data_IF_406348322173
#
_entry.id   IF_406348322173
#
_cell.length_a   1.000
_cell.length_b   1.000
_cell.length_c   1.000
_cell.angle_alpha   90.00
_cell.angle_beta   90.00
_cell.angle_gamma   90.00
#
_symmetry.space_group_name_H-M   'P 1'
#
loop_
_entity.id
_entity.type
_entity.pdbx_description
1 polymer ?
#
# COMPACT_ATOMS: atom_id res chain seq x y z
N UNK A 1 -11.28 7.64 19.92
CA UNK A 1 -9.76 8.45 19.92
C UNK A 1 -9.21 7.86 21.36
N UNK A 2 -8.22 7.54 21.77
CA UNK A 2 -7.89 7.67 23.27
C UNK A 2 -6.90 8.28 23.60
N UNK A 3 -6.71 9.77 23.57
CA UNK A 3 -5.90 10.90 23.59
C UNK A 3 -4.15 10.50 23.72
N UNK A 4 -3.97 9.27 22.99
CA UNK A 4 -2.48 8.83 23.18
C UNK A 4 -2.24 9.29 22.00
N UNK A 5 -0.96 10.55 22.15
CA UNK A 5 -0.48 11.45 20.83
C UNK A 5 0.20 10.23 19.91
N UNK A 6 0.38 11.38 19.12
CA UNK A 6 1.18 10.67 17.57
C UNK A 6 2.66 10.77 17.79
N UNK A 7 3.26 9.41 17.44
CA UNK A 7 5.05 8.88 17.17
C UNK A 7 4.94 10.06 15.42
N UNK A 8 5.93 10.91 15.66
CA UNK A 8 6.25 11.12 14.25
C UNK A 8 8.17 10.94 14.10
N UNK A 9 8.06 10.60 12.75
CA UNK A 9 9.78 9.74 12.78
C UNK A 9 9.88 10.54 11.53
N UNK A 10 11.45 11.22 11.31
CA UNK A 10 11.84 12.26 11.00
C UNK A 10 12.17 11.10 9.94
N UNK A 11 11.61 11.48 8.59
CA UNK A 11 12.33 10.47 7.27
C UNK A 11 13.69 10.66 7.07
N UNK A 12 14.46 12.13 7.16
CA UNK A 12 15.66 11.90 6.96
C UNK A 12 16.86 11.57 7.84
N UNK A 13 15.98 10.97 8.70
CA UNK A 13 16.92 10.18 9.56
C UNK A 13 17.15 8.86 9.30
N UNK A 14 15.94 8.46 8.38
CA UNK A 14 16.20 7.24 7.88
C UNK A 14 16.67 6.70 6.35
N UNK A 15 16.98 7.30 5.68
CA UNK A 15 18.41 7.67 4.76
C UNK A 15 18.76 9.01 4.62
N UNK A 16 20.05 9.29 3.66
CA UNK A 16 20.75 9.92 2.89
C UNK A 16 20.00 9.77 1.45
N UNK A 17 18.69 10.73 1.62
CA UNK A 17 18.46 10.32 -0.26
C UNK A 17 19.06 11.84 -1.05
N UNK A 18 19.09 11.53 -2.08
CA UNK A 18 19.64 12.40 -3.07
C UNK A 18 18.40 13.57 -2.98
N UNK A 19 18.88 14.84 -2.32
CA UNK A 19 18.05 16.33 -2.75
C UNK A 19 17.35 16.36 -4.15
N UNK A 20 17.71 15.94 -5.08
CA UNK A 20 17.42 15.73 -6.75
C UNK A 20 16.66 14.95 -7.06
N UNK A 21 15.93 13.48 -6.02
CA UNK A 21 14.88 12.97 -6.23
C UNK A 21 13.89 13.56 -5.39
N UNK A 22 14.01 14.30 -4.62
CA UNK A 22 12.83 15.43 -3.66
C UNK A 22 12.04 16.33 -4.40
N UNK A 23 12.42 16.16 -5.95
CA UNK A 23 11.85 17.30 -6.68
C UNK A 23 10.45 16.59 -7.01
N UNK A 24 10.25 15.30 -6.95
CA UNK A 24 8.47 14.97 -6.88
C UNK A 24 8.23 14.85 -5.64
N UNK A 25 7.03 15.92 -5.51
CA UNK A 25 5.52 15.94 -4.64
C UNK A 25 5.46 14.65 -4.00
N UNK A 26 5.22 13.66 -5.07
CA UNK A 26 4.58 12.25 -4.19
C UNK A 26 5.74 11.73 -3.14
N UNK A 27 6.92 12.02 -3.53
CA UNK A 27 8.38 11.46 -2.37
C UNK A 27 8.18 12.26 -0.71
N UNK A 28 7.16 13.36 -1.36
CA UNK A 28 6.82 14.42 0.36
C UNK A 28 5.67 14.14 1.06
N UNK A 29 5.11 12.96 0.71
CA UNK A 29 3.60 12.85 0.68
C UNK A 29 3.36 11.74 1.90
N UNK A 30 2.79 12.04 3.48
CA UNK A 30 2.86 11.62 4.74
C UNK A 30 1.87 10.39 4.59
N UNK A 31 2.86 9.30 5.15
CA UNK A 31 2.41 7.88 5.86
C UNK A 31 1.66 8.19 6.95
N UNK A 32 0.38 7.14 7.18
CA UNK A 32 0.21 7.36 8.87
C UNK A 32 -0.46 5.66 9.03
N UNK A 33 -0.36 5.28 10.43
CA UNK A 33 -0.84 4.81 10.59
C UNK A 33 -1.81 4.79 11.86
N UNK A 34 -2.66 4.05 11.78
CA UNK A 34 -4.19 4.96 12.74
C UNK A 34 -4.24 3.11 13.28
N UNK A 35 -4.45 2.89 14.55
CA UNK A 35 -4.77 2.60 15.41
C UNK A 35 -5.82 2.23 16.41
N UNK A 36 -6.77 0.93 16.33
CA UNK A 36 -7.88 1.12 16.97
C UNK A 36 -8.05 0.02 17.56
N UNK A 37 -7.97 -0.52 18.93
CA UNK A 37 -7.70 -2.02 19.68
C UNK A 37 -7.04 -2.56 19.09
N UNK A 38 -6.86 -3.41 18.71
CA UNK A 38 -6.44 -4.44 17.36
C UNK A 38 -6.68 -4.10 16.08
N UNK A 39 -7.36 -3.43 15.85
CA UNK A 39 -7.29 -2.97 14.56
C UNK A 39 -6.27 -1.99 13.80
N UNK A 40 -5.78 -2.26 12.68
CA UNK A 40 -4.70 -1.15 12.39
C UNK A 40 -4.87 -0.76 10.58
N UNK A 41 -4.55 0.32 10.33
CA UNK A 41 -4.83 0.63 9.14
C UNK A 41 -3.72 1.49 8.53
N UNK A 42 -3.22 1.84 7.65
CA UNK A 42 -2.21 2.23 6.72
C UNK A 42 -2.52 3.07 5.43
N UNK A 43 -2.46 4.42 5.30
CA UNK A 43 -2.38 5.11 4.24
C UNK A 43 -1.11 6.04 4.19
N UNK A 44 -0.47 5.97 3.21
CA UNK A 44 0.55 6.68 2.52
C UNK A 44 0.67 8.25 1.31
N UNK A 45 -0.58 8.18 1.07
CA UNK A 45 -0.96 8.85 0.19
C UNK A 45 -0.13 8.76 -0.97
N UNK A 46 0.68 9.94 -2.26
CA UNK A 46 1.24 9.09 -3.42
C UNK A 46 2.45 8.83 -2.78
N UNK A 47 3.11 8.07 -1.61
CA UNK A 47 4.52 7.64 -1.58
C UNK A 47 4.77 6.69 -2.93
N UNK A 48 6.11 7.11 -3.65
CA UNK A 48 6.39 6.48 -4.64
C UNK A 48 7.80 5.46 -3.71
N UNK A 49 7.64 4.24 -4.24
CA UNK A 49 8.85 3.31 -3.84
C UNK A 49 10.28 3.58 -3.96
N UNK A 50 10.60 3.82 -5.60
CA UNK A 50 11.72 3.77 -5.49
C UNK A 50 12.52 5.23 -5.63
N UNK A 51 13.93 5.62 -4.73
CA UNK A 51 14.52 6.59 -5.30
C UNK A 51 15.57 6.50 -5.45
N UNK A 52 16.55 7.74 -5.06
CA UNK A 52 18.25 7.40 -5.33
C UNK A 52 18.92 8.16 -4.23
N UNK A 53 20.02 7.49 -3.65
CA UNK A 53 20.84 7.82 -2.96
C UNK A 53 21.75 8.86 -3.41
N UNK A 54 22.47 9.16 -2.30
CA UNK A 54 23.30 10.45 -3.16
C UNK A 54 24.17 10.15 -3.70
N UNK A 55 24.05 8.91 -4.22
CA UNK A 55 25.39 8.54 -5.00
C UNK A 55 25.00 7.84 -5.98
N UNK A 56 23.20 8.30 -6.22
CA UNK A 56 22.70 7.48 -7.22
C UNK A 56 22.17 5.89 -7.01
N UNK A 57 22.67 5.41 -6.19
CA UNK A 57 21.79 3.91 -5.86
C UNK A 57 20.41 3.98 -5.67
N UNK A 58 19.80 3.20 -6.03
CA UNK A 58 18.31 2.90 -5.83
C UNK A 58 18.12 2.53 -4.24
N UNK A 59 17.08 3.14 -3.61
CA UNK A 59 16.61 2.57 -2.76
C UNK A 59 15.07 2.70 -2.39
N UNK A 60 14.69 1.53 -1.78
CA UNK A 60 13.20 1.35 -1.64
C UNK A 60 12.84 2.23 0.07
N UNK A 61 12.01 2.97 -0.46
CA UNK A 61 11.27 4.15 0.42
C UNK A 61 9.91 3.47 1.15
N UNK A 62 9.33 2.59 -0.04
CA UNK A 62 8.44 2.30 1.08
C UNK A 62 8.72 0.47 1.71
N UNK A 63 10.09 0.03 1.45
CA UNK A 63 10.31 -1.08 2.47
C UNK A 63 10.68 -0.50 4.06
N UNK A 64 11.51 0.91 3.63
CA UNK A 64 11.93 1.40 5.18
C UNK A 64 10.66 2.20 5.66
N UNK A 65 9.23 2.76 5.21
CA UNK A 65 8.53 2.62 5.87
C UNK A 65 7.64 1.82 6.57
N UNK A 66 7.50 0.98 5.87
CA UNK A 66 6.97 -0.52 5.84
C UNK A 66 7.62 -1.47 7.32
N UNK A 67 8.80 -1.32 7.52
CA UNK A 67 9.75 -1.23 8.82
C UNK A 67 9.16 -0.89 9.66
N UNK A 68 8.95 0.31 9.62
CA UNK A 68 8.97 1.40 10.90
C UNK A 68 7.17 1.12 11.18
N UNK A 69 6.23 1.05 10.30
CA UNK A 69 4.83 0.76 10.42
C UNK A 69 4.67 -0.30 10.91
N UNK A 70 5.52 -1.42 10.57
CA UNK A 70 5.18 -3.10 10.79
C UNK A 70 3.61 -3.47 10.23
N UNK A 71 3.68 -4.81 10.47
CA UNK A 71 2.32 -5.03 9.99
C UNK A 71 0.86 -4.00 10.22
N UNK A 72 -0.59 -4.50 9.37
CA UNK A 72 -1.33 -3.74 9.56
C UNK A 72 -2.48 -4.52 8.93
N UNK A 73 -4.15 -4.50 9.26
CA UNK A 73 -4.76 -5.22 8.84
C UNK A 73 -5.21 -5.10 7.59
N UNK A 74 -5.14 -3.57 7.03
CA UNK A 74 -5.87 -2.97 6.02
C UNK A 74 -4.79 -1.61 6.06
N UNK A 75 -4.43 -2.19 4.51
CA UNK A 75 -3.52 -1.08 3.44
C UNK A 75 -4.26 -0.20 2.33
N UNK A 76 -4.58 1.26 2.11
CA UNK A 76 -4.39 2.11 1.61
C UNK A 76 -2.96 1.63 0.22
N UNK A 77 -3.38 1.55 -0.35
CA UNK A 77 -2.01 1.49 -1.67
C UNK A 77 -1.54 2.41 -2.07
N UNK A 78 0.13 2.88 -1.68
CA UNK A 78 -0.01 3.97 -2.36
C UNK A 78 0.06 4.54 -3.46
N UNK A 79 0.13 5.26 -3.97
CA UNK A 79 0.01 6.05 -4.96
C UNK A 79 -0.95 5.21 -6.23
N UNK A 80 -2.03 4.88 -5.64
CA UNK A 80 -3.12 4.06 -6.54
C UNK A 80 -2.64 3.11 -6.76
N UNK A 81 -1.80 2.23 -6.30
CA UNK A 81 -0.70 0.73 -6.89
C UNK A 81 -0.17 1.30 -8.31
N UNK A 82 0.33 2.94 -8.65
CA UNK A 82 0.92 2.99 -9.78
C UNK A 82 2.34 1.99 -10.08
N UNK A 83 2.70 2.26 -11.32
CA UNK A 83 4.28 0.98 -11.48
C UNK A 83 5.25 1.67 -10.48
N UNK A 84 4.97 2.35 -10.31
CA UNK A 84 6.79 3.18 -8.66
C UNK A 84 6.28 2.60 -7.89
N UNK A 85 5.07 2.11 -7.31
CA UNK A 85 4.76 1.66 -5.81
C UNK A 85 4.41 0.09 -5.33
N UNK A 86 4.40 0.45 -3.99
CA UNK A 86 4.23 -1.46 -3.80
C UNK A 86 4.77 -2.28 -4.28
N UNK A 87 6.19 -1.74 -3.62
CA UNK A 87 7.28 -2.48 -3.36
C UNK A 87 7.58 -3.85 -3.01
N UNK A 88 7.93 -4.50 -3.88
CA UNK A 88 8.01 -6.06 -2.74
C UNK A 88 8.45 -5.91 -1.22
N UNK A 89 9.79 -4.53 -1.20
CA UNK A 89 9.90 -4.77 0.62
C UNK A 89 8.46 -4.36 1.42
N UNK A 90 7.90 -2.95 0.76
CA UNK A 90 6.66 -3.03 1.33
C UNK A 90 6.19 -3.82 1.29
N UNK A 91 5.90 -4.80 0.74
CA UNK A 91 4.66 -5.54 0.97
C UNK A 91 5.15 -7.10 1.67
N UNK A 92 6.35 -7.02 1.95
CA UNK A 92 6.71 -8.37 2.86
C UNK A 92 6.98 -7.92 4.23
N UNK A 93 6.71 -6.45 4.49
CA UNK A 93 7.08 -5.89 6.05
C UNK A 93 5.37 -5.24 6.08
N UNK A 94 4.35 -4.67 5.40
CA UNK A 94 3.40 -4.49 5.95
C UNK A 94 2.26 -5.56 5.96
N UNK A 95 2.05 -7.07 5.30
CA UNK A 95 1.86 -7.41 5.70
C UNK A 95 0.39 -7.51 5.66
N UNK A 96 -0.50 -6.44 5.21
CA UNK A 96 -1.58 -6.28 5.32
C UNK A 96 -2.44 -8.07 4.57
N UNK A 97 -4.33 -7.57 5.43
CA UNK A 97 -5.11 -8.49 4.58
C UNK A 97 -5.62 -8.47 3.45
N UNK A 98 -5.51 -6.83 3.70
CA UNK A 98 -6.69 -6.40 2.32
C UNK A 98 -6.08 -5.06 1.96
N UNK A 99 -6.12 -4.69 0.58
CA UNK A 99 -5.54 -3.72 0.29
C UNK A 99 -6.88 -2.75 -0.62
N UNK A 100 -6.64 -1.09 -0.04
CA UNK A 100 -7.60 -0.34 -0.63
C UNK A 100 -6.50 0.54 -1.87
N UNK A 101 -7.55 -0.23 -3.51
CA UNK A 101 -6.64 1.10 -3.98
C UNK A 101 -8.34 1.96 -4.86
N UNK A 102 -7.94 2.86 -4.35
CA UNK A 102 -8.60 4.39 -4.78
C UNK A 102 -8.34 4.42 -6.26
N UNK A 103 -9.15 3.84 -7.23
CA UNK A 103 -8.81 4.03 -9.03
C UNK A 103 -9.50 5.36 -9.46
N UNK A 104 -8.81 5.95 -9.81
CA UNK A 104 -9.80 6.80 -10.88
C UNK A 104 -9.21 7.61 -12.55
N UNK A 105 -8.05 6.82 -12.23
CA UNK A 105 -7.50 6.93 -14.20
C UNK A 105 -7.45 5.30 -14.43
N UNK A 106 -7.51 5.13 -15.42
CA UNK A 106 -7.21 3.32 -16.25
C UNK A 106 -5.55 2.88 -16.12
N UNK A 107 -4.58 4.16 -16.00
CA UNK A 107 -3.22 3.61 -15.50
C UNK A 107 -3.19 3.29 -13.91
N UNK A 108 -3.73 3.35 -13.25
CA UNK A 108 -3.99 2.95 -11.61
C UNK A 108 -4.34 1.63 -11.36
N UNK A 109 -4.21 0.42 -12.65
CA UNK A 109 -4.14 -0.80 -12.38
C UNK A 109 -3.68 -1.40 -12.92
N UNK A 110 -2.05 -1.56 -12.83
CA UNK A 110 -1.08 -2.28 -13.56
C UNK A 110 -1.21 -4.09 -12.96
N UNK A 111 -1.73 -4.39 -14.03
CA UNK A 111 -1.62 -5.90 -13.51
C UNK A 111 -0.22 -6.85 -13.10
N UNK A 112 0.86 -6.21 -13.39
CA UNK A 112 2.33 -6.47 -12.83
C UNK A 112 2.17 -5.96 -10.86
N UNK A 113 1.38 -4.90 -10.38
CA UNK A 113 1.64 -4.51 -9.35
C UNK A 113 0.11 -5.89 -8.77
N UNK A 114 -0.66 -5.34 -9.34
CA UNK A 114 -1.70 -6.59 -8.68
C UNK A 114 -1.27 -7.85 -8.37
N UNK A 115 -0.44 -8.71 -9.16
CA UNK A 115 0.45 -9.70 -9.34
C UNK A 115 1.38 -9.87 -8.20
N UNK A 116 1.92 -8.87 -7.79
CA UNK A 116 2.77 -8.47 -6.55
C UNK A 116 2.06 -8.27 -5.57
N UNK A 117 0.93 -7.38 -5.17
CA UNK A 117 0.41 -7.79 -3.93
C UNK A 117 -0.14 -8.42 -3.76
N UNK A 118 -0.89 -9.90 -4.24
CA UNK A 118 -1.30 -11.21 -4.21
C UNK A 118 -0.08 -11.93 -4.11
N UNK A 119 0.85 -11.98 -4.45
CA UNK A 119 1.94 -12.76 -4.67
C UNK A 119 2.15 -13.69 -3.14
N UNK A 120 2.11 -14.99 -2.99
CA UNK A 120 2.34 -15.52 -1.98
C UNK A 120 3.95 -15.97 -1.30
N UNK A 121 4.65 -15.48 -2.57
CA UNK A 121 6.61 -16.18 -1.83
C UNK A 121 6.37 -14.48 -1.20
N UNK A 122 6.01 -13.26 -1.39
CA UNK A 122 6.24 -12.29 -0.73
C UNK A 122 5.36 -12.05 1.05
N UNK A 123 4.36 -12.33 0.76
CA UNK A 123 3.69 -13.08 2.14
C UNK A 123 2.48 -14.15 1.49
N UNK A 124 2.82 -15.19 2.79
CA UNK A 124 2.06 -16.40 2.43
C UNK A 124 -0.03 -15.98 2.54
N UNK A 125 -0.38 -15.49 3.54
CA UNK A 125 -1.35 -15.51 4.10
C UNK A 125 -2.28 -14.96 2.37
N UNK A 126 -3.29 -15.46 2.92
CA UNK A 126 -4.58 -14.58 1.93
C UNK A 126 -4.69 -13.00 1.53
N UNK A 127 -5.00 -12.53 1.09
CA UNK A 127 -5.60 -11.26 1.07
C UNK A 127 -6.73 -10.50 -0.09
N UNK A 128 -7.51 -9.92 -0.09
CA UNK A 128 -7.90 -8.92 -0.70
C UNK A 128 -8.02 -8.08 -1.38
N UNK A 129 -7.81 -7.50 -2.40
CA UNK A 129 -7.58 -6.46 -3.31
C UNK A 129 -8.77 -5.91 -3.81
N UNK A 130 -9.11 -4.52 -3.02
CA UNK A 130 -10.47 -3.58 -3.07
C UNK A 130 -10.48 -2.58 -4.05
N UNK A 131 -10.10 -2.03 -4.88
CA UNK A 131 -9.68 -1.50 -6.30
C UNK A 131 -11.09 -0.98 -5.92
N UNK A 132 -12.04 0.67 -6.06
CA UNK A 132 -12.59 1.33 -6.29
C UNK A 132 -13.30 1.62 -7.74
N UNK A 133 -12.72 0.79 -8.82
CA UNK A 133 -13.02 0.24 -10.23
C UNK A 133 -11.82 -0.39 -10.61
N UNK A 134 -12.87 -1.95 -11.05
CA UNK A 134 -11.81 -2.30 -11.73
C UNK A 134 -12.36 -2.84 -12.65
N UNK A 135 -12.51 -2.41 -14.31
CA UNK A 135 -13.01 -2.79 -15.53
C UNK A 135 -12.91 -3.93 -15.86
N UNK A 136 -13.98 -4.50 -16.24
CA UNK A 136 -14.65 -5.64 -16.98
C UNK A 136 -13.57 -6.28 -18.36
N UNK A 137 -12.94 -5.52 -19.11
CA UNK A 137 -11.94 -5.46 -19.83
C UNK A 137 -10.63 -6.09 -19.54
N UNK A 138 -10.27 -5.57 -18.31
CA UNK A 138 -9.07 -6.04 -17.53
C UNK A 138 -8.93 -7.54 -17.14
N UNK A 139 -10.24 -7.43 -16.35
CA UNK A 139 -10.83 -8.75 -15.52
C UNK A 139 -10.69 -10.13 -16.80
N UNK A 140 -11.47 -9.66 -17.70
CA UNK A 140 -11.72 -10.39 -19.08
C UNK A 140 -10.18 -11.10 -19.48
N UNK A 141 -9.38 -9.82 -19.49
CA UNK A 141 -7.89 -10.08 -20.11
C UNK A 141 -7.16 -10.90 -19.53
N UNK A 142 -7.26 -10.89 -18.38
CA UNK A 142 -6.57 -11.45 -17.43
C UNK A 142 -6.95 -12.29 -16.54
N UNK A 143 -8.46 -13.37 -16.53
CA UNK A 143 -9.07 -14.23 -16.17
C UNK A 143 -8.38 -15.39 -15.50
N UNK A 144 -6.98 -15.89 -16.18
CA UNK A 144 -6.30 -17.15 -16.04
C UNK A 144 -5.01 -16.42 -14.73
N UNK A 145 -4.84 -15.18 -14.68
CA UNK A 145 -3.98 -15.10 -13.38
C UNK A 145 -4.30 -15.48 -12.22
N UNK A 146 -3.96 -16.31 -11.21
CA UNK A 146 -3.93 -16.59 -10.30
C UNK A 146 -4.47 -15.20 -8.90
N UNK A 147 -3.66 -14.17 -9.72
CA UNK A 147 -4.13 -12.68 -8.76
C UNK A 147 -5.89 -12.30 -8.80
N UNK A 148 -6.78 -12.31 -10.16
CA UNK A 148 -7.49 -12.10 -10.06
C UNK A 148 -8.40 -12.05 -9.40
N UNK A 149 -8.51 -13.73 -8.63
CA UNK A 149 -9.05 -14.12 -7.53
C UNK A 149 -9.26 -13.84 -6.04
N UNK A 150 -7.81 -12.81 -6.21
CA UNK A 150 -7.84 -11.85 -4.67
C UNK A 150 -8.59 -10.49 -5.10
N UNK A 151 -8.64 -9.68 -6.25
CA UNK A 151 -9.42 -8.75 -6.71
C UNK A 151 -11.26 -8.82 -6.51
N UNK A 152 -11.44 -7.97 -5.83
CA UNK A 152 -13.09 -7.51 -5.47
C UNK A 152 -13.53 -7.20 -6.93
N UNK A 153 -14.37 -7.94 -7.60
CA UNK A 153 -15.12 -7.51 -8.94
C UNK A 153 -15.88 -6.39 -8.50
N UNK A 154 -16.05 -5.91 -7.64
CA UNK A 154 -17.60 -4.59 -7.76
C UNK A 154 -16.52 -3.44 -7.30
N UNK A 155 -17.25 -2.61 -8.53
CA UNK A 155 -16.97 -1.44 -8.79
C UNK A 155 -17.67 -0.16 -7.53
N UNK A 156 -16.92 0.32 -6.78
CA UNK A 156 -17.62 1.63 -6.16
C UNK A 156 -17.19 2.03 -4.88
N UNK A 157 -17.84 2.60 -3.78
CA UNK A 157 -16.89 3.12 -2.24
C UNK A 157 -16.61 1.75 -1.38
N UNK A 158 -15.43 2.20 -1.37
CA UNK A 158 -14.85 0.56 -0.17
C UNK A 158 -15.39 1.36 1.16
N UNK A 159 -16.17 0.65 2.33
CA UNK A 159 -16.02 1.12 3.54
C UNK A 159 -15.82 -0.01 4.59
N UNK A 160 -14.34 -0.01 5.78
CA UNK A 160 -14.60 -0.89 6.42
C UNK A 160 -14.54 -0.07 7.85
N UNK A 161 -15.92 -1.37 8.26
CA UNK A 161 -16.68 -1.16 9.47
C UNK A 161 -15.54 -2.29 10.93
N UNK A 162 -15.05 -0.94 11.60
CA UNK A 162 -14.29 -2.37 12.77
C UNK A 162 -15.28 -2.17 14.21
N UNK A 163 -15.24 -3.27 14.23
CA UNK A 163 -16.53 -3.46 15.86
C UNK A 163 -15.46 -4.00 16.57
N UNK A 164 -15.85 -4.34 17.65
CA UNK A 164 -15.51 -4.90 19.03
C UNK A 164 -14.17 -4.94 19.05
N UNK A 165 -14.16 -3.14 19.71
CA UNK A 165 -12.55 -2.87 19.81
C UNK A 165 -11.73 -3.42 19.14
N UNK A 166 -11.46 -3.50 17.72
CA UNK A 166 -10.78 -3.78 16.81
C UNK A 166 -10.68 -5.36 16.53
N UNK A 167 -11.69 -6.01 17.23
CA UNK A 167 -11.40 -7.40 17.07
C UNK A 167 -11.78 -8.08 15.22
N UNK A 168 -12.97 -7.52 15.31
CA UNK A 168 -13.36 -7.47 13.94
C UNK A 168 -13.75 -6.34 13.07
N UNK A 169 -13.69 -6.78 11.88
CA UNK A 169 -13.75 -5.63 11.01
C UNK A 169 -14.22 -6.15 9.85
N UNK A 170 -15.03 -5.68 8.79
CA UNK A 170 -15.44 -6.00 7.39
C UNK A 170 -15.68 -4.53 6.54
#
# INVERSE_FOLDING_TARGET
WTGKGYETTDYYDLNPVNRTSWQNENTKSTGMKLTYGRFSYYTGGDISGYLSDQKGKPVDLEEKIAEICGSVDICKANHHAYKDAMTEGFIRNIKASAYIIPVWDHEHIQPVILGRMASRSLYPEERMIFPTRFPESLRSKYNEESWVNSVCPEDGHVVVKVIDNGNQYK
#
